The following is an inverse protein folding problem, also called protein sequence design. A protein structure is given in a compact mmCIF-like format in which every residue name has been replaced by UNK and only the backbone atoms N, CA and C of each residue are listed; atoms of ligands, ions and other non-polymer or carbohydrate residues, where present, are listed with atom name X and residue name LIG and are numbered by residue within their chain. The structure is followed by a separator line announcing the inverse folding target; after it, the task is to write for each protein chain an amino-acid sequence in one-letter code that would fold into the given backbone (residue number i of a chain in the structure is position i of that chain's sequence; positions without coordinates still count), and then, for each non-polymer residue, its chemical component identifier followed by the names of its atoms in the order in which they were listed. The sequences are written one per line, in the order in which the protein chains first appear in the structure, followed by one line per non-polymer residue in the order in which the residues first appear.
data_IF_635451505542
#
_entry.id   IF_635451505542
#
_cell.length_a   1.000
_cell.length_b   1.000
_cell.length_c   1.000
_cell.angle_alpha   90.00
_cell.angle_beta   90.00
_cell.angle_gamma   90.00
#
_symmetry.space_group_name_H-M   'P 1'
#
loop_
_entity.id
_entity.type
_entity.pdbx_description
1 polymer ?
#
# COMPACT_ATOMS: atom_id res chain seq x y z
N UNK A 1 46.23 13.09 7.05
CA UNK A 1 45.52 11.44 6.55
C UNK A 1 43.98 11.70 7.10
N UNK A 2 43.26 11.56 6.48
CA UNK A 2 41.63 12.54 6.71
C UNK A 2 40.93 12.47 7.69
N UNK A 3 40.54 13.17 8.51
CA UNK A 3 39.58 13.76 8.70
C UNK A 3 38.08 13.76 8.21
N UNK A 4 37.20 12.67 8.58
CA UNK A 4 36.08 12.91 8.10
C UNK A 4 35.07 13.99 8.43
N UNK A 5 34.61 14.94 7.03
CA UNK A 5 33.14 15.21 7.19
C UNK A 5 32.89 15.52 5.58
N UNK A 6 32.17 14.08 5.86
CA UNK A 6 31.27 14.27 4.54
C UNK A 6 29.94 14.76 5.29
N UNK A 7 29.38 15.90 5.05
CA UNK A 7 28.65 16.69 5.38
C UNK A 7 27.46 16.29 5.36
N UNK A 8 26.43 16.01 6.22
CA UNK A 8 24.89 15.73 6.04
C UNK A 8 24.21 16.74 5.62
N UNK A 9 24.36 16.31 3.89
CA UNK A 9 22.98 16.69 2.89
C UNK A 9 22.04 16.26 3.79
N UNK A 10 21.25 16.65 4.77
CA UNK A 10 19.54 16.72 5.20
C UNK A 10 19.06 16.99 3.69
N UNK A 11 19.72 15.31 2.52
CA UNK A 11 18.48 15.60 2.19
C UNK A 11 17.39 15.69 1.89
N UNK A 12 16.21 17.08 1.59
CA UNK A 12 15.04 17.25 1.66
C UNK A 12 14.26 16.11 1.51
N UNK A 13 13.69 15.57 2.68
CA UNK A 13 13.60 14.01 2.41
C UNK A 13 11.60 14.52 2.44
N UNK A 14 10.97 15.73 2.26
CA UNK A 14 9.81 15.55 1.07
C UNK A 14 9.98 15.68 -0.48
N UNK A 15 11.23 16.17 -0.92
CA UNK A 15 10.93 16.04 -2.19
C UNK A 15 10.23 14.74 -2.99
N UNK A 16 10.61 13.64 -2.23
CA UNK A 16 9.50 12.40 -2.38
C UNK A 16 8.44 12.29 -1.96
N UNK A 17 7.76 13.04 -1.35
CA UNK A 17 6.26 12.77 -1.11
C UNK A 17 5.86 13.31 -2.55
N UNK A 18 5.83 14.28 -3.69
CA UNK A 18 5.56 14.27 -4.63
C UNK A 18 5.44 13.08 -5.59
N UNK A 19 4.57 12.71 -6.48
CA UNK A 19 4.03 11.40 -6.83
C UNK A 19 4.82 11.69 -8.09
N UNK A 20 5.10 12.76 -9.02
CA UNK A 20 5.28 13.07 -10.19
C UNK A 20 7.28 13.30 -9.54
N UNK A 21 7.78 13.13 -8.69
CA UNK A 21 8.88 13.25 -8.11
C UNK A 21 8.96 11.88 -8.33
N UNK A 22 7.92 10.98 -7.46
CA UNK A 22 9.26 9.52 -7.37
C UNK A 22 8.95 8.96 -8.83
N UNK A 23 8.09 9.33 -9.54
CA UNK A 23 7.81 8.67 -10.96
C UNK A 23 9.17 9.01 -11.60
N UNK A 24 9.76 10.48 -11.44
CA UNK A 24 10.77 10.23 -12.23
C UNK A 24 11.92 9.98 -11.87
N UNK A 25 12.04 9.33 -10.55
CA UNK A 25 13.25 8.73 -10.16
C UNK A 25 13.91 7.29 -10.40
N UNK A 26 12.83 6.71 -11.55
CA UNK A 26 12.57 5.56 -12.26
C UNK A 26 13.28 5.64 -13.97
N UNK A 27 14.05 6.65 -14.23
CA UNK A 27 14.15 6.52 -15.57
C UNK A 27 15.29 6.15 -15.72
N UNK A 28 16.51 5.21 -14.88
CA UNK A 28 17.31 4.62 -15.10
C UNK A 28 17.32 3.38 -14.91
N UNK A 29 15.74 2.72 -13.70
CA UNK A 29 15.79 1.35 -13.51
C UNK A 29 16.11 0.42 -14.44
N UNK A 30 16.67 -0.56 -13.75
CA UNK A 30 16.98 -1.89 -14.93
C UNK A 30 16.03 -2.81 -14.97
N UNK A 31 14.95 -2.58 -14.61
CA UNK A 31 14.11 -3.28 -14.28
C UNK A 31 12.25 -2.53 -14.52
N UNK A 32 12.42 -1.91 -15.74
CA UNK A 32 11.20 -1.41 -16.22
C UNK A 32 10.32 -2.06 -17.39
N UNK A 33 11.04 -3.16 -17.42
CA UNK A 33 9.70 -4.20 -18.44
C UNK A 33 9.06 -5.08 -17.38
N UNK A 34 9.42 -5.09 -16.27
CA UNK A 34 8.59 -5.74 -14.94
C UNK A 34 7.83 -5.07 -14.33
N UNK A 35 8.50 -4.13 -13.80
CA UNK A 35 8.07 -2.97 -12.78
C UNK A 35 7.86 -1.98 -13.33
N UNK A 36 6.83 -1.55 -14.07
CA UNK A 36 6.17 0.18 -14.69
C UNK A 36 6.70 1.11 -13.05
N UNK A 37 7.34 2.43 -13.78
CA UNK A 37 7.62 3.60 -12.45
C UNK A 37 6.61 4.18 -11.66
N UNK A 38 5.31 4.02 -12.13
CA UNK A 38 4.23 4.38 -11.52
C UNK A 38 3.37 3.41 -10.27
N UNK A 39 3.65 2.17 -11.20
CA UNK A 39 3.42 0.95 -9.77
C UNK A 39 4.62 1.18 -8.52
N UNK A 40 5.78 1.05 -8.66
CA UNK A 40 6.80 1.26 -7.82
C UNK A 40 6.13 2.86 -7.49
N UNK A 41 6.06 3.86 -8.10
CA UNK A 41 5.90 4.88 -7.40
C UNK A 41 4.54 5.75 -6.51
N UNK A 42 3.64 4.56 -6.90
CA UNK A 42 2.39 4.39 -6.09
C UNK A 42 2.32 3.50 -4.67
N UNK A 43 2.99 2.35 -5.00
CA UNK A 43 3.29 1.67 -3.84
C UNK A 43 4.13 2.95 -2.80
N UNK A 44 4.66 4.12 -3.07
CA UNK A 44 5.34 5.19 -2.22
C UNK A 44 6.76 4.86 -2.11
N UNK A 45 7.07 4.29 -3.17
CA UNK A 45 8.72 4.24 -3.62
C UNK A 45 9.46 5.13 -4.66
N UNK A 46 10.45 5.41 -4.69
CA UNK A 46 11.63 6.31 -5.22
C UNK A 46 12.75 5.38 -5.60
N UNK A 47 13.48 4.99 -6.97
CA UNK A 47 14.69 4.44 -6.89
C UNK A 47 15.46 5.23 -6.42
N UNK A 48 16.47 4.44 -6.16
CA UNK A 48 17.59 5.22 -4.75
C UNK A 48 19.08 5.04 -6.14
N UNK A 49 18.78 4.32 -7.12
CA UNK A 49 19.94 4.70 -8.23
C UNK A 49 20.82 3.71 -8.04
N UNK A 50 20.68 2.46 -7.54
CA UNK A 50 21.68 1.38 -7.10
C UNK A 50 20.64 0.17 -7.17
N UNK A 51 20.92 -0.44 -8.25
CA UNK A 51 20.67 -1.93 -8.61
C UNK A 51 19.24 -1.85 -9.23
N UNK A 52 18.28 -2.81 -8.17
CA UNK A 52 16.96 -2.54 -8.45
C UNK A 52 16.36 -1.91 -6.78
N UNK A 53 17.14 -1.30 -5.90
CA UNK A 53 16.55 -1.05 -4.87
C UNK A 53 16.00 0.59 -5.26
N UNK A 54 14.67 0.03 -3.80
CA UNK A 54 13.87 1.30 -4.06
C UNK A 54 13.55 1.26 -2.72
N UNK A 55 13.29 2.70 -2.19
CA UNK A 55 13.11 3.17 -0.55
C UNK A 55 11.67 3.89 -0.73
N UNK A 56 11.14 3.57 0.26
CA UNK A 56 10.03 4.40 0.74
C UNK A 56 10.21 5.61 1.13
N UNK A 57 8.82 6.56 0.64
CA UNK A 57 9.58 8.27 0.90
C UNK A 57 8.74 8.29 2.53
N UNK A 58 8.01 7.85 3.08
CA UNK A 58 7.50 7.94 4.26
C UNK A 58 7.83 6.85 5.59
N UNK A 59 8.32 5.47 5.24
CA UNK A 59 8.58 4.82 6.35
C UNK A 59 10.61 4.77 5.77
N UNK A 60 10.88 5.02 4.80
CA UNK A 60 12.03 5.07 4.67
C UNK A 60 12.67 3.32 4.34
N UNK A 61 11.53 2.53 4.50
CA UNK A 61 11.99 0.90 3.74
C UNK A 61 12.43 1.09 2.20
N UNK A 62 13.60 -0.13 2.70
CA UNK A 62 14.43 -0.22 1.55
C UNK A 62 13.70 -1.57 1.14
N UNK A 63 13.33 -1.94 -0.31
CA UNK A 63 13.36 -2.96 -1.03
C UNK A 63 14.12 -3.30 -2.14
N UNK A 64 14.79 -4.67 -2.06
CA UNK A 64 15.71 -5.23 -3.51
C UNK A 64 15.48 -6.48 -3.71
N UNK A 65 16.54 -6.97 -4.49
CA UNK A 65 16.01 -8.39 -4.83
C UNK A 65 15.05 -8.94 -5.23
N UNK A 66 14.53 -7.93 -6.59
CA UNK A 66 12.63 -8.18 -6.96
C UNK A 66 12.76 -9.19 -7.61
N UNK A 67 11.53 -10.04 -7.41
CA UNK A 67 11.24 -10.88 -8.42
C UNK A 67 10.18 -11.50 -9.45
N UNK A 68 10.33 -11.59 -10.74
CA UNK A 68 9.03 -11.85 -11.50
C UNK A 68 7.85 -12.47 -11.36
N UNK A 69 6.78 -11.64 -11.02
CA UNK A 69 5.74 -11.63 -10.02
C UNK A 69 5.39 -11.08 -8.97
N UNK A 70 6.63 -10.27 -8.41
CA UNK A 70 6.34 -9.77 -7.46
C UNK A 70 5.50 -8.65 -7.32
N UNK A 71 4.67 -8.31 -6.41
CA UNK A 71 3.72 -7.06 -6.36
C UNK A 71 4.21 -5.91 -5.38
N UNK A 72 4.45 -4.76 -5.30
CA UNK A 72 5.18 -4.06 -4.91
C UNK A 72 4.13 -3.29 -3.77
N UNK A 73 3.43 -3.19 -4.01
CA UNK A 73 2.52 -2.91 -2.45
C UNK A 73 2.55 -3.91 -1.42
N UNK A 74 2.60 -5.38 -1.79
CA UNK A 74 2.65 -6.20 -0.79
C UNK A 74 4.24 -6.54 -0.21
N UNK A 75 5.24 -6.15 -1.11
CA UNK A 75 6.95 -6.31 -0.82
C UNK A 75 6.63 -4.85 0.44
N UNK A 76 6.30 -3.56 0.17
CA UNK A 76 6.74 -2.90 1.04
C UNK A 76 5.86 -3.54 2.38
N UNK A 77 4.40 -3.76 2.19
CA UNK A 77 3.98 -4.37 3.50
C UNK A 77 5.22 -5.19 4.26
N UNK A 78 5.39 -6.21 3.57
CA UNK A 78 6.52 -7.22 4.22
C UNK A 78 7.69 -6.42 4.72
N UNK A 79 7.84 -5.42 4.17
CA UNK A 79 8.86 -4.75 4.51
C UNK A 79 9.11 -3.71 5.95
N UNK A 80 7.34 -3.18 5.80
CA UNK A 80 7.67 -2.12 6.87
C UNK A 80 5.56 -2.05 6.99
N UNK A 81 5.17 -3.22 7.39
CA UNK A 81 3.90 -3.50 7.56
C UNK A 81 3.06 -2.34 8.64
N UNK A 82 4.05 -1.38 9.26
CA UNK A 82 3.25 -0.04 10.24
C UNK A 82 3.23 1.11 9.40
N UNK A 83 3.83 0.92 7.80
CA UNK A 83 3.88 2.31 7.31
C UNK A 83 2.69 3.04 7.13
N UNK A 84 2.79 4.22 7.49
CA UNK A 84 1.61 5.29 7.95
C UNK A 84 0.99 5.35 6.74
N UNK A 85 2.13 5.24 5.11
CA UNK A 85 1.24 6.23 4.17
C UNK A 85 0.78 5.07 3.58
N UNK A 86 0.72 3.51 4.09
CA UNK A 86 0.83 2.11 3.35
C UNK A 86 -1.15 2.73 4.47
N UNK A 87 -0.88 2.73 5.60
CA UNK A 87 -2.25 2.91 6.23
C UNK A 87 -2.97 4.42 5.95
N UNK A 88 -2.76 5.22 5.37
CA UNK A 88 -3.58 6.29 4.93
C UNK A 88 -3.77 6.22 3.13
N UNK A 89 -3.11 5.77 2.47
CA UNK A 89 -3.36 5.88 1.06
C UNK A 89 -3.82 4.85 0.28
N UNK A 90 -3.60 3.07 1.16
CA UNK A 90 -4.21 1.90 0.55
C UNK A 90 -5.22 1.30 1.80
N UNK A 91 -5.08 1.82 2.39
CA UNK A 91 -6.37 1.41 4.31
C UNK A 91 -5.40 0.17 4.51
N UNK A 92 -4.52 -0.34 3.89
CA UNK A 92 -3.55 -1.23 4.85
C UNK A 92 -2.96 -1.23 6.14
N UNK A 93 -3.52 -1.63 7.13
CA UNK A 93 -3.27 -2.00 8.17
C UNK A 93 -2.62 -3.31 8.73
N UNK A 94 -1.74 -3.68 9.66
CA UNK A 94 -1.47 -4.97 10.36
C UNK A 94 -2.44 -6.44 10.51
N UNK A 95 -3.92 -5.28 11.48
CA UNK A 95 -4.79 -5.76 11.52
C UNK A 95 -5.57 -6.86 10.15
N UNK A 96 -5.42 -5.75 8.94
CA UNK A 96 -6.70 -5.99 7.92
C UNK A 96 -6.21 -7.49 7.05
N UNK A 97 -5.02 -8.04 7.39
CA UNK A 97 -4.67 -9.35 6.73
C UNK A 97 -5.32 -10.40 8.03
N UNK A 98 -5.40 -9.96 9.46
CA UNK A 98 -5.70 -11.28 10.22
C UNK A 98 -7.16 -11.62 10.33
N UNK A 99 -7.65 -10.17 9.70
CA UNK A 99 -9.32 -9.96 9.86
C UNK A 99 -10.22 -10.53 8.35
N UNK A 100 -9.78 -11.53 7.90
CA UNK A 100 -10.44 -11.89 6.88
C UNK A 100 -11.33 -13.50 7.30
N UNK A 101 -12.24 -12.79 8.50
CA UNK A 101 -13.72 -14.43 8.22
C UNK A 101 -13.82 -14.89 6.93
N UNK A 102 -13.18 -15.51 6.87
CA UNK A 102 -14.28 -16.16 5.89
C UNK A 102 -15.29 -16.10 5.76
N UNK A 103 -15.79 -15.27 4.55
CA UNK A 103 -17.35 -14.86 4.34
C UNK A 103 -18.17 -16.02 4.92
N UNK A 104 -19.20 -15.83 5.80
CA UNK A 104 -20.17 -16.89 6.23
C UNK A 104 -21.57 -16.58 5.45
N UNK A 105 -21.69 -16.79 4.43
CA UNK A 105 -22.80 -17.03 3.60
C UNK A 105 -23.91 -16.68 4.32
N UNK A 106 -24.37 -18.13 5.05
CA UNK A 106 -25.05 -18.19 6.54
C UNK A 106 -25.77 -16.70 7.16
N UNK A 107 -24.70 -16.07 7.68
CA UNK A 107 -24.78 -15.09 8.38
C UNK A 107 -25.76 -13.72 8.10
N UNK A 108 -25.08 -13.66 6.75
CA UNK A 108 -25.91 -12.75 5.92
C UNK A 108 -27.30 -13.21 5.45
N UNK A 109 -27.34 -13.79 4.99
CA UNK A 109 -28.68 -14.37 4.85
C UNK A 109 -29.91 -14.89 6.12
N UNK A 110 -29.00 -14.24 7.30
CA UNK A 110 -30.33 -14.28 8.18
C UNK A 110 -29.79 -12.85 8.77
N UNK A 111 -29.66 -11.92 7.94
CA UNK A 111 -29.31 -10.62 8.31
C UNK A 111 -30.93 -10.15 7.31
N UNK A 112 -30.79 -10.47 6.39
CA UNK A 112 -32.01 -9.90 5.06
C UNK A 112 -33.04 -10.42 5.85
N UNK A 113 -33.24 -11.49 6.69
CA UNK A 113 -35.02 -11.85 6.81
C UNK A 113 -34.93 -10.54 7.84
N UNK A 114 -34.72 -10.46 9.16
CA UNK A 114 -34.76 -9.53 9.95
C UNK A 114 -34.68 -7.97 9.51
N UNK A 115 -34.22 -7.70 8.06
CA UNK A 115 -34.54 -6.11 7.71
C UNK A 115 -35.75 -6.30 6.53
N UNK A 116 -36.07 -7.25 6.49
CA UNK A 116 -37.75 -7.23 5.06
C UNK A 116 -38.64 -6.10 6.04
N UNK A 117 -38.56 -5.11 4.98
CA UNK A 117 -39.85 -3.93 5.63
C UNK A 117 -40.98 -5.08 5.97
N UNK A 118 -41.67 -5.01 6.78
CA UNK A 118 -43.54 -5.52 6.72
C UNK A 118 -43.91 -4.39 5.84
N UNK A 119 -43.93 -5.32 4.84
CA UNK A 119 -45.08 -4.62 3.53
C UNK A 119 -46.06 -4.17 4.30
N UNK A 120 -47.18 -2.87 3.75
CA UNK A 120 -47.93 -2.28 4.34
C UNK A 120 -49.56 -3.34 4.04
N UNK A 121 -49.81 -3.99 3.51
CA UNK A 121 -50.82 -4.56 3.38
C UNK A 121 -50.61 -6.25 4.41
N UNK A 122 -50.62 -6.24 4.82
CA UNK A 122 -50.33 -7.27 6.31
C UNK A 122 -51.45 -6.73 7.37
N UNK A 123 -51.66 -5.23 7.75
CA UNK A 123 -52.52 -5.03 8.54
C UNK A 123 -54.32 -4.63 8.50
N UNK A 124 -54.48 -5.87 7.69
CA UNK A 124 -56.12 -5.96 7.17
C UNK A 124 -56.98 -7.04 7.57
N UNK A 125 -55.88 -8.33 8.09
CA UNK A 125 -56.68 -9.24 8.53
C UNK A 125 -56.89 -9.65 10.11
N UNK A 126 -56.57 -8.62 10.78
CA UNK A 126 -56.97 -8.68 12.41
C UNK A 126 -57.90 -7.89 12.89
N UNK A 127 -59.25 -8.02 12.85
CA UNK A 127 -60.58 -7.10 13.80
C UNK A 127 -61.63 -6.94 12.95
#
# INVERSE_FOLDING_TARGET
MARSSQDGEIEADDAWSSMPNRVSSFQHFPRTEEFSAERLARAGFYFTGQADRVRCFSCHATVEDWNRGDAPLMRHQQASPSCKFLSCAHGLRASDLIRSPAYDEEAEAMEFQLHAPVQPEDLAAAG
#
